data_IF_218105945662
#
_entry.id   IF_218105945662
#
_cell.length_a   1.000
_cell.length_b   1.000
_cell.length_c   1.000
_cell.angle_alpha   90.00
_cell.angle_beta   90.00
_cell.angle_gamma   90.00
#
_symmetry.space_group_name_H-M   'P 1'
#
loop_
_entity.id
_entity.type
_entity.pdbx_description
1 polymer ?
#
# COMPACT_ATOMS: atom_id res chain seq x y z
N UNK A 1 3.64 -2.12 -19.97
CA UNK A 1 4.92 -2.86 -19.77
C UNK A 1 4.37 -4.34 -18.43
N UNK A 2 4.21 -3.66 -17.13
CA UNK A 2 3.96 -4.30 -16.39
C UNK A 2 2.69 -5.34 -16.41
N UNK A 3 1.32 -4.79 -17.03
CA UNK A 3 0.74 -5.43 -17.16
C UNK A 3 0.29 -6.72 -18.16
N UNK A 4 1.33 -6.60 -19.04
CA UNK A 4 1.18 -7.36 -20.21
C UNK A 4 2.11 -8.94 -19.86
N UNK A 5 3.14 -8.49 -18.71
CA UNK A 5 3.36 -9.49 -17.75
C UNK A 5 3.11 -10.68 -17.26
N UNK A 6 2.03 -9.52 -16.66
CA UNK A 6 0.91 -10.21 -15.52
C UNK A 6 -0.12 -11.46 -15.87
N UNK A 7 -0.77 -10.58 -17.07
CA UNK A 7 -1.72 -11.48 -18.05
C UNK A 7 -0.95 -12.74 -18.89
N UNK A 8 0.09 -12.23 -19.14
CA UNK A 8 0.89 -13.74 -19.70
C UNK A 8 1.37 -14.52 -18.63
N UNK A 9 1.62 -14.17 -17.87
CA UNK A 9 1.74 -14.81 -16.49
C UNK A 9 0.60 -15.80 -15.66
N UNK A 10 -0.42 -15.06 -15.54
CA UNK A 10 -1.78 -15.22 -15.45
C UNK A 10 -2.54 -16.55 -16.77
N UNK A 11 -2.60 -16.57 -17.76
CA UNK A 11 -2.55 -17.05 -18.87
C UNK A 11 -2.02 -18.55 -18.91
N UNK A 12 -0.88 -18.49 -18.46
CA UNK A 12 -0.32 -20.04 -17.87
C UNK A 12 -0.66 -20.90 -16.46
N UNK A 13 -1.85 -19.86 -15.72
CA UNK A 13 -1.86 -20.52 -14.35
C UNK A 13 -3.68 -21.36 -14.47
N UNK A 14 -3.80 -22.63 -13.86
CA UNK A 14 -5.35 -23.04 -13.79
C UNK A 14 -6.37 -22.16 -13.47
N UNK A 15 -7.43 -22.64 -14.21
CA UNK A 15 -8.63 -21.73 -14.29
C UNK A 15 -8.59 -20.70 -12.79
N UNK A 16 -9.01 -21.64 -11.88
CA UNK A 16 -9.40 -21.19 -10.70
C UNK A 16 -8.80 -19.64 -10.08
N UNK A 17 -7.27 -20.14 -10.32
CA UNK A 17 -6.31 -19.16 -10.07
C UNK A 17 -6.08 -17.92 -11.03
N UNK A 18 -7.02 -17.94 -12.21
CA UNK A 18 -7.04 -16.64 -13.33
C UNK A 18 -8.19 -15.99 -12.73
N UNK A 19 -9.27 -17.13 -12.19
CA UNK A 19 -10.77 -16.51 -11.62
C UNK A 19 -10.26 -15.74 -9.82
N UNK A 20 -9.79 -16.20 -9.16
CA UNK A 20 -9.03 -15.56 -8.21
C UNK A 20 -8.46 -14.15 -8.37
N UNK A 21 -7.16 -14.25 -9.34
CA UNK A 21 -6.95 -12.32 -9.57
C UNK A 21 -7.99 -11.72 -10.41
N UNK A 22 -8.64 -12.24 -10.77
CA UNK A 22 -9.92 -11.50 -11.56
C UNK A 22 -10.46 -11.02 -10.47
N UNK A 23 -10.97 -11.86 -9.66
CA UNK A 23 -11.83 -11.23 -8.09
C UNK A 23 -11.18 -10.35 -7.15
N UNK A 24 -9.66 -10.51 -7.69
CA UNK A 24 -9.01 -9.76 -6.60
C UNK A 24 -8.82 -8.15 -7.06
N UNK A 25 -8.60 -8.14 -8.59
CA UNK A 25 -8.57 -6.98 -8.98
C UNK A 25 -9.73 -6.61 -9.05
N UNK A 26 -10.95 -6.85 -9.55
CA UNK A 26 -12.35 -6.38 -9.40
C UNK A 26 -12.75 -5.75 -8.67
N UNK A 27 -12.41 -6.17 -7.07
CA UNK A 27 -12.46 -5.50 -5.48
C UNK A 27 -11.99 -3.98 -5.59
N UNK A 28 -12.67 -3.31 -5.15
CA UNK A 28 -11.77 -1.74 -4.77
C UNK A 28 -11.45 -2.22 -3.52
N UNK A 29 -10.21 -1.57 -3.38
CA UNK A 29 -9.08 -1.54 -2.35
C UNK A 29 -8.29 -2.84 -2.07
N UNK A 30 -8.55 -4.14 -3.26
CA UNK A 30 -8.19 -5.18 -3.13
C UNK A 30 -8.81 -6.40 -1.78
N UNK A 31 -10.01 -5.82 -1.34
CA UNK A 31 -10.58 -6.30 -0.20
C UNK A 31 -11.29 -7.67 -0.47
N UNK A 32 -11.53 -8.95 -0.39
CA UNK A 32 -11.94 -9.81 -0.89
C UNK A 32 -13.35 -10.06 0.17
N UNK A 33 -14.32 -10.35 -0.75
CA UNK A 33 -15.44 -10.66 0.14
C UNK A 33 -15.87 -12.16 0.79
N UNK A 34 -16.64 -12.73 1.50
CA UNK A 34 -16.94 -14.18 1.97
C UNK A 34 -17.59 -14.40 0.40
N UNK A 35 -18.58 -14.05 -0.27
CA UNK A 35 -18.24 -14.72 -1.25
C UNK A 35 -17.39 -14.54 -2.06
N UNK A 36 -16.36 -14.03 -2.40
CA UNK A 36 -15.51 -14.05 -3.67
C UNK A 36 -14.71 -15.78 -2.77
N UNK A 37 -14.19 -15.55 -1.62
CA UNK A 37 -13.67 -16.47 -0.97
C UNK A 37 -14.09 -17.80 -0.99
N UNK A 38 -15.97 -17.76 -0.57
CA UNK A 38 -16.77 -19.06 -1.08
C UNK A 38 -16.66 -19.43 -2.49
N UNK A 39 -16.00 -18.49 -3.66
CA UNK A 39 -16.07 -18.99 -5.00
C UNK A 39 -15.03 -19.33 -4.77
N UNK A 40 -13.62 -19.11 -4.54
CA UNK A 40 -12.43 -19.42 -5.06
C UNK A 40 -12.15 -20.99 -4.36
N UNK A 41 -12.83 -21.13 -2.91
CA UNK A 41 -13.05 -22.34 -2.38
C UNK A 41 -13.27 -23.56 -2.69
N UNK A 42 -15.22 -23.04 -3.57
CA UNK A 42 -15.42 -24.03 -4.42
C UNK A 42 -14.59 -24.74 -5.68
N UNK A 43 -14.08 -23.52 -6.21
CA UNK A 43 -12.84 -24.18 -7.30
C UNK A 43 -11.24 -24.64 -7.21
N UNK A 44 -10.98 -24.89 -6.14
CA UNK A 44 -10.03 -25.20 -5.34
C UNK A 44 -10.67 -27.00 -4.75
N UNK A 45 -11.71 -26.95 -4.35
CA UNK A 45 -12.25 -28.10 -3.84
C UNK A 45 -12.80 -29.13 -5.31
N UNK A 46 -13.54 -28.40 -6.57
CA UNK A 46 -13.51 -29.21 -7.95
C UNK A 46 -12.30 -29.38 -8.66
N UNK A 47 -11.21 -29.00 -8.21
CA UNK A 47 -10.19 -28.83 -9.38
C UNK A 47 -9.36 -30.30 -7.99
N UNK A 48 -9.72 -30.30 -6.39
CA UNK A 48 -9.07 -31.16 -5.55
C UNK A 48 -10.32 -32.57 -5.83
N UNK A 49 -11.11 -32.59 -6.71
CA UNK A 49 -12.21 -34.08 -6.70
C UNK A 49 -13.09 -33.93 -5.74
N UNK A 50 -13.21 -32.71 -4.91
CA UNK A 50 -13.93 -32.69 -3.41
C UNK A 50 -15.62 -32.61 -4.24
N UNK A 51 -15.86 -32.32 -4.95
CA UNK A 51 -17.18 -31.88 -6.00
C UNK A 51 -17.25 -32.10 -7.20
N UNK A 52 -18.26 -32.29 -7.40
CA UNK A 52 -18.26 -33.02 -9.10
C UNK A 52 -19.26 -31.93 -9.59
N UNK A 53 -19.86 -30.92 -9.03
CA UNK A 53 -20.30 -29.30 -9.91
C UNK A 53 -18.98 -28.57 -10.40
N UNK A 54 -18.97 -28.12 -11.33
CA UNK A 54 -17.98 -27.38 -12.21
C UNK A 54 -18.70 -26.04 -11.66
N UNK A 55 -17.68 -25.42 -10.72
CA UNK A 55 -17.92 -23.81 -10.42
C UNK A 55 -17.87 -22.90 -11.55
N UNK A 56 -18.77 -21.79 -11.60
CA UNK A 56 -18.66 -21.02 -12.55
C UNK A 56 -16.52 -20.52 -12.62
N UNK A 57 -16.49 -20.20 -13.70
CA UNK A 57 -15.32 -19.52 -13.81
C UNK A 57 -14.95 -18.56 -14.97
N UNK A 58 -14.56 -17.28 -14.12
CA UNK A 58 -14.07 -16.07 -15.63
C UNK A 58 -12.77 -15.86 -15.32
N UNK A 59 -12.03 -15.70 -16.80
CA UNK A 59 -10.64 -15.72 -16.14
C UNK A 59 -10.24 -14.06 -15.94
N UNK A 60 -8.80 -13.55 -15.65
CA UNK A 60 -8.41 -12.31 -15.43
C UNK A 60 -8.51 -11.77 -17.08
N UNK A 61 -8.61 -10.66 -17.32
CA UNK A 61 -8.24 -10.05 -18.67
C UNK A 61 -7.74 -8.79 -18.43
N UNK A 62 -7.48 -8.30 -19.59
CA UNK A 62 -7.06 -6.29 -19.51
C UNK A 62 -8.09 -5.98 -18.67
N UNK A 63 -9.45 -5.79 -19.10
CA UNK A 63 -10.26 -4.89 -18.47
C UNK A 63 -10.93 -5.03 -17.16
N UNK A 64 -10.41 -5.91 -16.29
CA UNK A 64 -10.28 -5.85 -15.17
C UNK A 64 -9.20 -5.21 -14.52
N UNK A 65 -8.09 -5.09 -14.66
CA UNK A 65 -7.06 -4.34 -14.60
C UNK A 65 -7.18 -3.09 -14.76
N UNK A 66 -7.80 -2.41 -15.94
CA UNK A 66 -7.90 -0.82 -16.69
C UNK A 66 -8.84 -0.27 -15.80
N UNK A 67 -9.88 -1.41 -15.14
CA UNK A 67 -10.97 -0.81 -14.12
C UNK A 67 -10.08 0.26 -13.14
N UNK A 68 -8.98 -0.63 -12.33
CA UNK A 68 -8.40 -0.48 -11.53
C UNK A 68 -6.87 0.93 -11.30
N UNK A 69 -6.98 0.94 -13.16
CA UNK A 69 -6.06 2.36 -13.28
C UNK A 69 -7.34 3.48 -13.14
N UNK A 70 -7.78 3.71 -12.10
CA UNK A 70 -8.56 5.12 -11.50
C UNK A 70 -7.56 6.15 -12.43
N UNK A 71 -7.84 7.31 -12.89
CA UNK A 71 -7.40 7.90 -13.43
C UNK A 71 -6.97 9.27 -13.09
N UNK A 72 -6.50 8.98 -11.55
CA UNK A 72 -6.21 9.70 -10.56
C UNK A 72 -5.00 9.70 -10.64
N UNK A 73 -4.49 10.83 -10.45
CA UNK A 73 -3.32 11.56 -10.91
C UNK A 73 -2.34 10.89 -9.76
N UNK A 74 -0.76 10.63 -10.93
CA UNK A 74 0.18 9.34 -9.50
C UNK A 74 0.63 10.59 -8.57
N UNK A 75 1.11 9.90 -7.39
CA UNK A 75 1.82 11.27 -6.55
C UNK A 75 3.10 10.87 -6.43
N UNK A 76 4.04 11.58 -6.46
CA UNK A 76 5.63 11.61 -5.81
C UNK A 76 5.65 12.00 -4.02
N UNK A 77 6.00 11.13 -3.30
CA UNK A 77 6.21 10.94 -2.09
C UNK A 77 7.73 12.34 -2.16
N UNK A 78 7.25 13.45 -1.57
CA UNK A 78 8.55 14.88 -1.69
C UNK A 78 9.02 14.63 0.12
N UNK A 79 8.18 14.35 1.04
CA UNK A 79 9.18 14.54 2.34
C UNK A 79 8.26 14.31 3.34
N UNK A 80 7.99 13.32 4.65
CA UNK A 80 8.10 12.98 6.30
C UNK A 80 8.66 13.82 7.35
N UNK A 81 7.80 14.41 7.84
CA UNK A 81 8.25 15.37 8.64
C UNK A 81 7.85 16.96 8.92
N UNK A 82 7.78 17.77 9.89
CA UNK A 82 7.93 17.66 11.04
C UNK A 82 7.05 15.92 11.08
N UNK A 83 7.61 15.67 12.87
CA UNK A 83 6.92 14.24 13.00
C UNK A 83 6.67 14.39 14.58
N UNK A 84 5.21 14.43 15.43
CA UNK A 84 5.30 14.29 16.64
C UNK A 84 5.14 13.02 17.56
N UNK A 85 5.23 13.01 18.61
CA UNK A 85 4.94 11.94 19.56
C UNK A 85 5.13 10.61 19.02
N UNK A 86 6.56 10.25 18.17
CA UNK A 86 6.99 8.97 17.47
C UNK A 86 8.52 8.76 17.70
N UNK A 87 8.75 7.84 18.38
CA UNK A 87 9.94 7.42 18.38
C UNK A 87 10.38 7.98 19.77
N UNK A 88 12.10 8.73 19.67
CA UNK A 88 12.42 9.54 19.68
C UNK A 88 13.29 10.48 18.15
N UNK A 89 12.53 10.51 17.65
CA UNK A 89 12.44 11.68 16.73
C UNK A 89 12.63 13.03 16.68
N UNK A 90 13.68 13.98 16.26
CA UNK A 90 13.87 15.46 16.65
C UNK A 90 12.30 15.84 16.29
N UNK A 91 11.94 17.02 16.47
CA UNK A 91 10.36 17.22 16.13
C UNK A 91 10.47 18.02 15.38
N UNK A 92 11.29 19.07 14.67
CA UNK A 92 11.54 19.69 13.65
C UNK A 92 12.64 18.44 12.18
N UNK A 93 12.28 17.25 12.62
CA UNK A 93 13.50 16.78 11.53
C UNK A 93 12.43 16.28 10.65
N UNK A 94 12.52 16.28 9.59
CA UNK A 94 12.36 16.30 8.07
C UNK A 94 13.17 15.15 7.24
N UNK A 95 12.26 14.22 6.45
CA UNK A 95 12.99 13.41 5.97
C UNK A 95 12.17 13.37 4.55
N UNK A 96 13.33 14.11 3.45
CA UNK A 96 13.67 14.59 2.29
C UNK A 96 13.64 13.58 0.79
N UNK A 97 12.81 13.33 0.13
CA UNK A 97 13.19 12.49 -0.99
C UNK A 97 13.02 13.60 -2.51
N UNK A 98 14.02 12.85 -3.15
CA UNK A 98 13.85 13.97 -4.22
C UNK A 98 13.01 13.19 -5.50
N UNK A 99 11.92 13.91 -5.78
CA UNK A 99 11.04 14.12 -6.51
C UNK A 99 11.15 13.76 -7.84
N UNK A 100 12.42 13.50 -8.46
CA UNK A 100 12.93 12.80 -9.55
C UNK A 100 14.64 12.02 -9.08
N UNK A 101 14.46 10.67 -9.85
CA UNK A 101 15.60 10.26 -9.35
C UNK A 101 15.50 9.33 -8.49
N UNK A 102 16.65 8.84 -7.27
CA UNK A 102 16.53 7.79 -6.17
C UNK A 102 16.90 8.38 -4.92
N UNK A 103 16.27 8.09 -4.37
CA UNK A 103 16.66 8.47 -2.45
C UNK A 103 17.59 7.82 -2.27
N UNK A 104 18.81 7.82 -1.43
CA UNK A 104 19.42 6.74 -0.53
C UNK A 104 19.64 8.06 1.14
N UNK A 105 19.30 6.80 1.60
CA UNK A 105 19.32 7.30 3.44
C UNK A 105 19.63 6.17 4.05
N UNK A 106 20.67 6.80 4.60
CA UNK A 106 21.75 5.87 5.76
C UNK A 106 22.34 6.95 6.30
N UNK A 107 22.94 6.16 7.65
CA UNK A 107 22.99 6.67 8.88
C UNK A 107 22.92 5.48 9.96
N UNK A 108 24.04 6.01 11.46
CA UNK A 108 24.16 4.85 12.21
C UNK A 108 22.86 4.09 12.85
N UNK A 109 23.09 3.28 13.56
CA UNK A 109 21.92 2.25 14.58
C UNK A 109 21.71 3.79 15.40
N UNK A 110 19.96 3.27 15.46
CA UNK A 110 19.15 4.37 16.37
C UNK A 110 19.03 6.31 15.71
N UNK A 111 20.01 6.31 14.41
CA UNK A 111 19.21 7.21 13.77
C UNK A 111 17.93 7.81 13.50
N UNK A 112 17.10 6.89 13.66
CA UNK A 112 15.45 6.87 13.21
C UNK A 112 14.98 6.48 12.05
N UNK A 113 16.05 5.77 11.26
CA UNK A 113 15.50 4.83 9.96
C UNK A 113 14.25 4.16 9.84
N UNK A 114 14.51 3.54 10.56
CA UNK A 114 13.20 2.70 10.90
C UNK A 114 12.15 2.95 11.28
N UNK A 115 12.51 3.81 12.02
CA UNK A 115 10.52 5.18 12.41
C UNK A 115 10.25 5.85 11.28
N UNK A 116 10.72 6.04 10.17
CA UNK A 116 10.41 6.97 8.63
C UNK A 116 9.85 5.46 8.22
N UNK A 117 10.43 4.57 8.14
CA UNK A 117 10.02 3.10 7.30
C UNK A 117 8.33 3.02 7.87
N UNK A 118 8.71 2.95 9.42
CA UNK A 118 6.88 2.37 9.66
C UNK A 118 6.11 3.70 9.17
N UNK A 119 6.64 4.85 9.31
CA UNK A 119 5.39 5.72 9.26
C UNK A 119 5.41 5.51 7.34
N UNK A 120 6.30 5.44 6.62
CA UNK A 120 5.89 5.13 4.92
C UNK A 120 5.30 3.96 5.02
N UNK A 121 5.31 2.94 5.76
CA UNK A 121 4.25 1.42 5.65
C UNK A 121 2.85 2.18 6.59
N UNK A 122 2.57 2.73 6.98
CA UNK A 122 1.09 3.08 7.56
C UNK A 122 0.84 4.24 6.85
N UNK A 123 1.66 4.85 5.77
CA UNK A 123 0.95 6.25 5.00
C UNK A 123 0.37 5.52 3.67
N UNK A 124 1.15 4.71 3.25
CA UNK A 124 1.60 4.23 1.87
C UNK A 124 1.07 2.71 2.15
N UNK A 125 1.20 2.04 0.38
CA UNK A 125 0.90 0.92 -0.02
C UNK A 125 1.83 -0.10 0.62
N UNK A 126 1.55 -0.51 1.45
CA UNK A 126 2.49 -1.91 1.95
C UNK A 126 1.44 -2.94 2.51
N UNK A 127 2.37 -4.41 2.48
CA UNK A 127 2.22 -5.52 2.46
C UNK A 127 1.72 -5.94 4.19
N UNK A 128 2.78 -5.37 4.78
CA UNK A 128 3.06 -5.18 6.36
C UNK A 128 3.07 -3.55 6.96
N UNK A 129 2.17 -3.44 8.09
CA UNK A 129 1.94 -2.35 8.79
C UNK A 129 2.26 -2.56 10.29
N UNK A 130 3.33 -1.62 10.60
CA UNK A 130 4.13 -2.07 11.88
C UNK A 130 3.36 -0.82 12.53
N UNK A 131 3.79 -0.83 13.93
CA UNK A 131 2.63 0.29 14.97
C UNK A 131 3.85 1.23 14.99
N UNK A 132 3.15 2.59 15.04
CA UNK A 132 3.94 3.77 15.57
C UNK A 132 4.14 3.82 16.92
N UNK A 133 5.21 3.60 17.78
CA UNK A 133 5.62 3.60 19.00
C UNK A 133 5.78 4.96 19.11
N UNK A 134 5.08 5.77 20.57
CA UNK A 134 5.63 7.01 20.70
C UNK A 134 7.04 6.82 21.54
N UNK A 135 7.53 7.97 22.08
CA UNK A 135 9.15 8.07 23.09
C UNK A 135 8.79 7.33 24.28
N UNK A 136 10.01 6.24 24.25
CA UNK A 136 10.37 4.93 25.21
C UNK A 136 10.80 5.96 26.76
N UNK A 137 10.98 7.62 26.51
CA UNK A 137 11.43 8.13 27.82
C UNK A 137 10.67 8.76 28.39
N UNK A 138 9.34 9.60 27.64
CA UNK A 138 8.16 10.28 28.25
C UNK A 138 7.26 9.60 28.95
N UNK A 139 7.12 9.90 30.39
CA UNK A 139 6.27 9.34 31.25
C UNK A 139 4.97 9.48 30.64
N UNK A 140 3.58 8.60 30.93
CA UNK A 140 2.11 8.74 30.56
C UNK A 140 2.00 8.52 29.54
N UNK A 141 0.56 8.86 28.94
CA UNK A 141 -0.18 8.44 28.22
C UNK A 141 0.85 8.81 26.90
N UNK A 142 0.65 8.03 25.86
CA UNK A 142 1.29 8.67 24.58
C UNK A 142 0.49 8.65 23.23
N UNK A 143 0.47 10.61 22.89
CA UNK A 143 -0.55 10.16 22.41
C UNK A 143 -0.30 9.62 20.88
N UNK A 144 -1.52 9.68 19.95
CA UNK A 144 -1.02 9.47 18.47
C UNK A 144 -0.31 10.21 17.51
N UNK A 145 0.82 9.16 16.79
CA UNK A 145 1.75 10.39 16.39
C UNK A 145 1.02 11.09 14.81
N UNK A 146 1.83 11.99 14.96
CA UNK A 146 1.44 13.18 13.49
C UNK A 146 2.90 13.39 12.88
N UNK A 147 2.41 13.37 11.32
CA UNK A 147 2.81 13.70 10.59
C UNK A 147 2.76 14.57 9.71
N UNK A 148 3.67 15.42 9.44
CA UNK A 148 3.37 16.68 8.33
C UNK A 148 4.25 15.58 6.99
N UNK A 149 3.15 15.26 5.83
CA UNK A 149 3.30 15.01 4.74
C UNK A 149 3.31 15.55 3.48
N UNK A 150 4.57 15.42 2.96
CA UNK A 150 4.41 16.41 1.27
C UNK A 150 4.58 15.64 0.42
N UNK A 151 3.14 15.68 -0.35
CA UNK A 151 3.61 15.00 -2.00
C UNK A 151 2.75 15.99 -2.99
N UNK A 152 3.50 15.53 -4.66
CA UNK A 152 2.96 16.33 -5.61
C UNK A 152 2.25 15.14 -6.35
N UNK A 153 1.19 15.53 -7.05
CA UNK A 153 0.11 14.74 -7.56
C UNK A 153 0.97 15.29 -9.21
N UNK A 154 0.31 14.31 -10.17
CA UNK A 154 0.96 14.65 -11.38
C UNK A 154 0.00 15.90 -12.43
N UNK A 155 0.91 16.72 -12.12
CA UNK A 155 0.50 18.08 -12.95
C UNK A 155 0.63 19.43 -12.26
N UNK A 156 0.66 18.95 -10.90
CA UNK A 156 0.60 19.72 -9.72
C UNK A 156 2.20 20.55 -10.03
N UNK A 157 2.71 21.99 -9.45
CA UNK A 157 3.97 22.56 -9.64
C UNK A 157 4.88 22.54 -8.19
N UNK A 158 3.87 22.38 -7.09
CA UNK A 158 3.94 22.54 -5.78
C UNK A 158 3.54 21.49 -5.36
N UNK A 159 4.23 21.02 -4.24
CA UNK A 159 3.72 19.77 -2.96
C UNK A 159 2.89 20.53 -2.49
N UNK A 160 1.93 19.73 -1.64
CA UNK A 160 0.67 19.53 -0.65
C UNK A 160 0.90 19.51 0.19
N UNK A 161 0.78 20.04 1.05
CA UNK A 161 0.85 19.78 2.93
C UNK A 161 -0.07 19.11 3.17
N UNK A 162 -0.02 18.05 4.26
CA UNK A 162 -1.15 17.55 4.57
C UNK A 162 -0.31 16.68 6.24
N UNK A 163 -0.88 17.33 7.03
CA UNK A 163 -0.58 16.67 8.87
C UNK A 163 -1.53 15.43 8.53
N UNK A 164 -0.97 14.10 8.94
CA UNK A 164 -1.72 12.75 9.08
C UNK A 164 -1.77 12.61 10.13
N UNK A 165 -2.66 11.92 11.13
CA UNK A 165 -2.47 11.61 12.63
C UNK A 165 -2.72 9.83 12.23
N UNK A 166 -1.92 9.51 13.36
CA UNK A 166 -1.71 7.90 13.45
C UNK A 166 -3.75 7.85 13.82
N UNK A 167 -4.41 6.16 13.09
CA UNK A 167 -5.55 5.59 13.51
C UNK A 167 -6.12 7.18 12.64
N UNK A 168 -6.17 7.74 11.97
CA UNK A 168 -6.74 8.34 10.92
C UNK A 168 -6.38 7.40 9.42
N UNK A 169 -7.17 7.80 8.10
CA UNK A 169 -7.20 7.44 6.80
C UNK A 169 -6.01 8.27 6.73
N UNK A 170 -5.24 7.41 5.99
CA UNK A 170 -4.08 7.93 4.89
C UNK A 170 -4.87 8.81 3.86
N UNK A 171 -4.03 10.11 3.18
CA UNK A 171 -4.21 10.71 2.33
C UNK A 171 -4.18 9.58 1.32
N UNK A 172 -5.76 9.99 0.00
CA UNK A 172 -5.49 8.60 -0.70
C UNK A 172 -4.63 9.17 -2.08
N UNK A 173 -3.80 10.30 -2.00
CA UNK A 173 -3.23 10.18 -3.27
C UNK A 173 -1.38 9.43 -2.81
N UNK A 174 -1.46 9.25 -1.81
CA UNK A 174 0.05 8.68 -1.45
C UNK A 174 -0.27 7.25 -0.88
N UNK A 175 -1.54 7.15 -0.39
CA UNK A 175 -1.67 5.35 -0.93
C UNK A 175 -1.61 4.45 -1.79
N UNK A 176 -1.35 4.84 -2.97
CA UNK A 176 -0.63 4.76 -3.92
C UNK A 176 0.73 4.62 -4.30
N UNK A 177 1.55 4.55 -3.61
CA UNK A 177 2.81 4.92 -3.33
C UNK A 177 2.77 3.13 -2.82
N UNK A 178 3.87 2.40 -3.62
CA UNK A 178 4.16 1.33 -2.89
C UNK A 178 5.42 1.17 -2.04
N UNK A 179 5.34 0.99 -1.00
CA UNK A 179 6.49 0.64 0.61
C UNK A 179 7.28 -1.18 0.40
N UNK A 180 7.93 -1.31 0.04
CA UNK A 180 8.68 -2.26 0.47
C UNK A 180 9.75 -2.58 1.29
N UNK A 181 9.48 -4.08 1.44
CA UNK A 181 10.79 -4.08 2.98
C UNK A 181 11.35 -5.72 2.84
#
# INVERSE_FOLDING_TARGET
MAEVGLLEWADKQPDWIRDALRRHAARPGFNLEQEDKAGVTARVRHVGGFTADLPECSPLSAEHLRANSSNEPRAVLCSLGPVKHLNRLAEEQQLRFATDGITIIYGDNGSGKSGYCRIAKKLCRSLTADDLLGNVFEIGTKPPAEVLVRFLEEGATEPTPITWKDGTLPPASIARISVFD
#
